data_IF_377970841356
#
_entry.id   IF_377970841356
#
_cell.length_a   1.000
_cell.length_b   1.000
_cell.length_c   1.000
_cell.angle_alpha   90.00
_cell.angle_beta   90.00
_cell.angle_gamma   90.00
#
_symmetry.space_group_name_H-M   'P 1'
#
loop_
_entity.id
_entity.type
_entity.pdbx_description
1 polymer ?
#
# COMPACT_ATOMS: atom_id res chain seq x y z
N UNK A 1 42.18 -12.71 6.77
CA UNK A 1 40.86 -13.13 6.90
C UNK A 1 40.13 -11.59 6.46
N UNK A 2 39.52 -11.66 5.36
CA UNK A 2 38.90 -9.79 4.99
C UNK A 2 37.59 -9.97 5.42
N UNK A 3 37.13 -9.58 6.62
CA UNK A 3 35.85 -9.66 6.93
C UNK A 3 35.05 -8.47 6.39
N UNK A 4 34.05 -8.90 5.64
CA UNK A 4 33.50 -8.04 4.14
C UNK A 4 33.19 -6.79 5.31
N UNK A 5 33.03 -5.85 4.15
CA UNK A 5 32.57 -4.26 5.12
C UNK A 5 31.19 -4.24 5.37
N UNK A 6 30.61 -5.20 4.95
CA UNK A 6 29.31 -5.82 5.29
C UNK A 6 28.87 -5.88 6.78
N UNK A 7 29.47 -6.47 7.41
CA UNK A 7 29.88 -6.68 8.93
C UNK A 7 29.73 -5.93 9.98
N UNK A 8 30.42 -4.39 9.45
CA UNK A 8 30.68 -3.25 10.49
C UNK A 8 29.72 -2.86 10.30
N UNK A 9 28.86 -2.18 9.11
CA UNK A 9 28.36 -1.30 9.29
C UNK A 9 26.47 -1.80 9.51
N UNK A 10 26.35 -3.46 10.05
CA UNK A 10 24.97 -3.56 10.39
C UNK A 10 24.42 -3.21 11.48
N UNK A 11 25.51 -2.82 12.51
CA UNK A 11 24.92 -1.74 13.64
C UNK A 11 25.48 -0.89 13.92
N UNK A 12 25.14 0.49 13.13
CA UNK A 12 25.33 1.16 13.31
C UNK A 12 24.83 2.92 14.08
N UNK A 13 25.24 2.96 14.84
CA UNK A 13 24.32 4.47 16.30
C UNK A 13 24.60 5.54 15.60
N UNK A 14 23.73 6.22 14.92
CA UNK A 14 23.62 7.66 14.04
C UNK A 14 23.62 8.40 16.12
N UNK A 15 24.34 9.63 15.46
CA UNK A 15 23.33 10.93 16.30
C UNK A 15 21.99 11.40 16.19
N UNK A 16 21.23 10.97 15.65
CA UNK A 16 20.09 11.31 14.85
C UNK A 16 19.03 10.94 15.86
N UNK A 17 18.06 11.96 16.74
CA UNK A 17 17.60 12.47 17.57
C UNK A 17 16.09 11.95 16.75
N UNK A 18 16.29 12.28 15.62
CA UNK A 18 14.16 11.67 15.25
C UNK A 18 13.93 11.03 14.12
N UNK A 19 13.61 10.16 14.18
CA UNK A 19 13.60 8.91 12.68
C UNK A 19 12.64 9.40 11.78
N UNK A 20 12.01 10.55 11.72
CA UNK A 20 11.36 11.52 10.08
C UNK A 20 12.62 11.90 9.76
N UNK A 21 13.74 11.94 10.61
CA UNK A 21 14.91 12.88 9.72
C UNK A 21 15.85 12.02 8.72
N UNK A 22 15.56 10.76 9.01
CA UNK A 22 16.19 9.46 8.05
C UNK A 22 15.03 8.52 7.26
N UNK A 23 15.18 8.35 6.09
CA UNK A 23 14.44 7.38 5.63
C UNK A 23 15.16 6.57 4.80
N UNK A 24 14.75 4.99 4.40
CA UNK A 24 15.37 4.19 3.80
C UNK A 24 15.80 4.40 2.30
N UNK A 25 16.93 4.09 2.00
CA UNK A 25 17.73 4.48 0.73
C UNK A 25 18.66 5.38 1.33
N UNK A 26 18.38 6.34 1.78
CA UNK A 26 19.38 7.55 2.54
C UNK A 26 21.06 7.33 2.68
N UNK A 27 21.25 8.24 2.03
CA UNK A 27 23.31 7.93 1.61
C UNK A 27 23.20 8.53 2.96
N UNK A 28 24.94 7.49 3.71
CA UNK A 28 25.21 8.57 5.02
C UNK A 28 26.78 8.29 4.51
N UNK A 29 27.63 9.55 4.49
CA UNK A 29 28.35 10.23 4.15
C UNK A 29 29.20 10.74 4.70
N UNK A 30 30.90 10.33 5.31
CA UNK A 30 31.57 11.64 6.20
C UNK A 30 31.59 12.84 6.09
N UNK A 31 31.52 13.50 7.46
CA UNK A 31 31.00 14.98 7.59
C UNK A 31 32.47 15.30 6.55
N UNK A 32 33.64 15.31 6.82
CA UNK A 32 34.97 15.79 6.68
C UNK A 32 35.07 15.35 4.48
N UNK A 33 34.49 14.59 4.15
CA UNK A 33 34.54 13.73 3.19
C UNK A 33 33.18 13.39 2.33
N UNK A 34 32.53 14.46 2.52
CA UNK A 34 30.99 14.18 1.74
C UNK A 34 31.23 13.57 0.25
N UNK A 35 30.46 12.59 -0.15
CA UNK A 35 30.03 11.83 -1.53
C UNK A 35 28.79 13.21 -2.30
N UNK A 36 29.65 13.45 -3.14
CA UNK A 36 28.64 14.40 -4.29
C UNK A 36 27.77 13.73 -4.62
N UNK A 37 27.34 12.73 -4.89
CA UNK A 37 26.30 11.99 -5.20
C UNK A 37 25.70 11.00 -4.25
N UNK A 38 24.37 10.82 -4.22
CA UNK A 38 23.98 9.97 -3.72
C UNK A 38 23.84 8.48 -4.18
N UNK A 39 23.55 7.20 -3.72
CA UNK A 39 24.12 6.02 -4.02
C UNK A 39 22.46 5.85 -5.11
N UNK A 40 22.22 5.75 -6.37
CA UNK A 40 21.41 5.21 -7.02
C UNK A 40 20.78 4.23 -7.06
N UNK A 41 19.51 3.76 -6.86
CA UNK A 41 18.67 2.69 -7.15
C UNK A 41 17.77 2.55 -6.01
N UNK A 42 17.88 3.56 -4.99
CA UNK A 42 16.49 3.41 -3.97
C UNK A 42 15.32 4.19 -4.49
N UNK A 43 14.59 3.89 -4.73
CA UNK A 43 13.30 4.44 -4.30
C UNK A 43 12.26 4.99 -3.36
N UNK A 44 11.45 5.61 -3.27
CA UNK A 44 10.66 6.26 -1.70
C UNK A 44 9.60 5.21 -2.62
N UNK A 45 9.30 4.40 -1.61
CA UNK A 45 8.01 3.36 -1.79
C UNK A 45 6.95 4.28 -1.16
N UNK A 46 6.16 4.40 -2.25
CA UNK A 46 4.18 5.20 -2.52
C UNK A 46 3.47 4.04 -1.78
N UNK A 47 2.47 4.19 -0.94
CA UNK A 47 1.57 3.95 -0.23
C UNK A 47 0.58 3.49 -1.42
N UNK A 48 -0.22 2.49 -1.98
CA UNK A 48 -1.20 2.61 -3.01
C UNK A 48 -2.56 2.43 -2.42
N UNK A 49 -2.76 2.22 -0.81
CA UNK A 49 -3.84 1.26 -0.45
C UNK A 49 -4.09 2.54 0.72
N UNK A 50 -5.46 3.05 0.96
CA UNK A 50 -5.48 3.62 1.84
C UNK A 50 -6.64 3.63 2.91
N UNK A 51 -6.58 3.28 4.42
CA UNK A 51 -7.69 3.36 4.85
C UNK A 51 -7.62 3.97 6.26
N UNK A 52 -8.97 4.18 7.28
CA UNK A 52 -9.17 4.48 8.49
C UNK A 52 -8.81 3.86 9.60
N UNK A 53 -7.83 4.26 10.46
CA UNK A 53 -8.10 3.25 11.58
C UNK A 53 -8.01 3.50 12.98
N UNK A 54 -8.80 3.57 13.69
CA UNK A 54 -9.76 4.26 14.34
C UNK A 54 -9.35 2.99 15.96
N UNK A 55 -9.11 3.98 16.89
CA UNK A 55 -9.44 3.12 18.67
C UNK A 55 -10.60 2.67 18.75
N UNK A 56 -11.10 1.71 19.20
CA UNK A 56 -12.46 1.24 19.88
C UNK A 56 -12.80 2.60 21.04
N UNK A 57 -12.06 2.33 21.69
CA UNK A 57 -12.28 2.98 23.01
C UNK A 57 -11.45 4.50 22.46
N UNK A 58 -11.79 5.80 22.40
CA UNK A 58 -11.26 6.95 22.32
C UNK A 58 -10.75 8.32 23.47
N UNK A 59 -10.57 6.79 24.41
CA UNK A 59 -9.21 7.57 25.42
C UNK A 59 -8.12 6.71 24.61
N UNK A 60 -8.37 5.85 24.08
CA UNK A 60 -6.80 5.15 23.23
C UNK A 60 -6.01 5.95 22.34
N UNK A 61 -6.60 6.79 21.77
CA UNK A 61 -6.30 7.42 20.92
C UNK A 61 -4.92 8.04 20.57
N UNK A 62 -4.33 8.69 22.16
CA UNK A 62 -2.87 8.68 21.88
C UNK A 62 -1.80 7.73 22.01
N UNK A 63 -2.76 6.42 22.68
CA UNK A 63 -1.79 5.33 22.60
C UNK A 63 -1.98 4.33 21.28
N UNK A 64 -3.14 4.57 20.57
CA UNK A 64 -2.88 3.84 19.01
C UNK A 64 -1.83 4.95 17.96
N UNK A 65 -1.89 6.61 18.84
CA UNK A 65 -0.67 7.39 17.87
C UNK A 65 1.07 6.90 18.28
N UNK A 66 1.10 6.63 19.52
CA UNK A 66 2.14 6.71 20.01
C UNK A 66 2.77 5.08 19.50
N UNK A 67 1.78 3.91 19.10
CA UNK A 67 1.86 2.43 18.76
C UNK A 67 1.97 2.84 17.27
N UNK A 68 1.49 3.85 16.26
CA UNK A 68 1.39 3.46 14.58
C UNK A 68 2.93 4.30 14.76
N UNK A 69 3.43 5.52 15.17
CA UNK A 69 5.12 6.26 15.16
C UNK A 69 5.59 4.44 15.50
N UNK A 70 5.64 4.19 16.65
CA UNK A 70 6.66 3.12 17.28
C UNK A 70 7.03 1.58 15.76
N UNK A 71 5.58 1.58 15.08
CA UNK A 71 5.46 0.99 13.92
C UNK A 71 6.46 1.34 12.95
N UNK A 72 6.40 2.42 12.62
CA UNK A 72 6.92 3.67 11.28
C UNK A 72 8.39 3.48 11.61
N UNK A 73 8.82 3.02 13.14
CA UNK A 73 10.38 3.35 13.04
C UNK A 73 11.06 1.69 12.25
N UNK A 74 9.89 1.00 12.40
CA UNK A 74 10.41 -0.53 11.38
C UNK A 74 10.14 -0.89 9.98
N UNK A 75 9.10 0.34 9.58
CA UNK A 75 8.00 0.27 8.16
C UNK A 75 7.67 1.33 7.96
N UNK A 76 9.18 1.68 7.37
CA UNK A 76 9.17 3.21 6.67
C UNK A 76 7.91 3.18 5.79
N UNK A 77 7.43 2.57 4.90
CA UNK A 77 6.19 1.90 3.84
C UNK A 77 4.90 2.97 4.71
N UNK A 78 4.97 2.74 5.93
CA UNK A 78 3.54 2.91 6.48
C UNK A 78 3.68 4.53 6.67
N UNK A 79 2.68 5.27 6.04
CA UNK A 79 2.14 6.49 6.31
C UNK A 79 1.15 6.42 7.31
N UNK A 80 0.75 7.54 7.77
CA UNK A 80 -0.20 8.08 8.60
C UNK A 80 -0.42 9.44 8.78
N UNK A 81 -1.70 9.58 9.12
CA UNK A 81 -2.12 11.20 9.31
C UNK A 81 -3.46 11.69 10.29
N UNK A 82 -3.88 11.84 10.90
CA UNK A 82 -4.86 12.23 11.61
C UNK A 82 -6.27 12.09 10.80
N UNK A 83 -6.98 11.56 11.07
CA UNK A 83 -8.59 11.79 10.51
C UNK A 83 -9.68 12.03 11.76
N UNK A 84 -10.87 12.30 11.34
CA UNK A 84 -11.86 12.33 11.99
C UNK A 84 -13.12 12.22 11.30
N UNK A 85 -13.66 10.61 11.96
CA UNK A 85 -15.03 10.32 11.35
C UNK A 85 -16.44 10.62 11.97
N UNK A 86 -17.09 11.21 11.70
CA UNK A 86 -18.73 11.66 12.31
C UNK A 86 -19.00 10.50 13.28
N UNK A 87 -18.87 8.91 12.73
CA UNK A 87 -19.46 7.57 13.25
C UNK A 87 -17.87 7.51 14.10
N UNK A 88 -16.78 7.32 14.10
CA UNK A 88 -16.15 6.49 14.73
C UNK A 88 -15.06 7.76 15.19
N UNK A 89 -14.96 8.95 15.08
CA UNK A 89 -14.31 9.61 15.78
C UNK A 89 -12.99 9.95 15.27
N UNK A 90 -12.28 10.52 16.53
CA UNK A 90 -10.53 10.62 15.83
C UNK A 90 -9.98 8.99 15.43
N UNK A 91 -9.12 9.29 14.90
CA UNK A 91 -8.73 7.86 14.31
C UNK A 91 -7.36 8.49 13.44
N UNK A 92 -6.71 7.86 12.40
CA UNK A 92 -5.36 8.15 11.70
C UNK A 92 -5.93 7.09 10.41
N UNK A 93 -5.49 8.28 9.09
CA UNK A 93 -5.59 7.62 7.91
C UNK A 93 -4.43 7.50 7.64
N UNK A 94 -4.35 5.85 7.35
CA UNK A 94 -3.00 5.44 7.38
C UNK A 94 -2.95 4.66 5.59
N UNK A 95 -1.71 5.13 5.00
CA UNK A 95 -1.24 4.68 3.67
C UNK A 95 -0.53 3.07 4.12
N UNK A 96 -0.14 2.09 3.40
CA UNK A 96 -0.40 1.05 3.12
C UNK A 96 0.58 -0.02 1.42
N UNK A 97 1.24 -0.32 1.33
CA UNK A 97 1.56 -1.03 0.37
C UNK A 97 0.61 -1.86 -0.74
N UNK A 98 -0.28 -2.29 0.02
CA UNK A 98 -1.35 -3.03 -0.02
C UNK A 98 -2.33 -3.79 0.77
N UNK A 99 -3.02 -4.53 0.37
CA UNK A 99 -3.78 -5.54 1.67
C UNK A 99 -2.88 -6.24 2.35
N UNK A 100 -2.08 -7.16 1.92
CA UNK A 100 -1.36 -8.00 3.00
C UNK A 100 -0.46 -6.90 3.86
N UNK A 101 -0.04 -5.76 3.82
CA UNK A 101 0.80 -4.87 4.55
C UNK A 101 -0.29 -4.16 5.63
N UNK A 102 -1.76 -4.14 5.56
CA UNK A 102 -2.44 -3.78 6.02
C UNK A 102 -2.96 -4.60 7.26
N UNK A 103 -3.18 -6.04 6.74
CA UNK A 103 -3.67 -6.94 7.73
C UNK A 103 -2.20 -7.31 8.49
N UNK A 104 -0.80 -7.03 7.97
CA UNK A 104 0.05 -7.26 8.70
C UNK A 104 0.50 -6.44 10.20
N UNK A 105 0.23 -4.67 9.68
CA UNK A 105 -0.26 -3.67 10.68
C UNK A 105 -1.14 -3.64 11.44
N UNK A 106 -2.25 -4.27 11.37
CA UNK A 106 -3.19 -4.19 12.15
C UNK A 106 -3.26 -5.78 13.38
N UNK A 107 -2.60 -6.69 12.56
CA UNK A 107 -2.63 -7.78 13.56
C UNK A 107 -1.16 -7.20 14.46
N UNK A 108 0.15 -6.39 14.08
CA UNK A 108 0.91 -5.80 14.95
C UNK A 108 0.35 -5.20 15.93
N UNK A 109 -0.67 -4.25 15.26
CA UNK A 109 -1.00 -3.41 16.36
C UNK A 109 -1.78 -4.09 17.50
N UNK A 110 -2.55 -5.04 17.15
CA UNK A 110 -3.54 -5.77 18.26
C UNK A 110 -2.46 -6.94 19.34
N UNK A 111 -1.36 -7.61 18.61
CA UNK A 111 -0.15 -8.21 19.33
C UNK A 111 0.68 -7.87 20.45
N UNK A 112 1.49 -7.01 19.79
CA UNK A 112 2.73 -6.18 19.90
C UNK A 112 2.05 -4.86 20.83
N UNK A 113 1.22 -4.04 20.70
CA UNK A 113 0.71 -3.42 21.29
C UNK A 113 -0.59 -3.08 22.18
N UNK A 114 -1.26 -4.29 22.07
CA UNK A 114 -2.63 -4.96 22.65
C UNK A 114 -3.74 -3.46 22.25
N UNK A 115 -3.34 -3.36 21.38
CA UNK A 115 -4.45 -2.21 20.71
C UNK A 115 -5.44 -2.53 19.85
N UNK A 116 -6.74 -2.78 20.16
CA UNK A 116 -7.96 -3.14 19.13
C UNK A 116 -8.06 -1.78 18.39
N UNK A 117 -8.18 -2.44 17.01
CA UNK A 117 -8.68 -0.92 16.34
C UNK A 117 -9.61 -1.98 15.17
N UNK A 118 -10.70 -0.43 15.33
CA UNK A 118 -11.52 -0.57 13.74
C UNK A 118 -10.70 -0.10 12.51
N UNK A 119 -10.58 -0.84 11.70
CA UNK A 119 -10.23 -0.20 10.16
C UNK A 119 -11.63 -0.06 9.16
N UNK A 120 -11.26 1.11 8.61
CA UNK A 120 -12.34 1.16 7.72
C UNK A 120 -12.04 0.31 6.24
N UNK A 121 -13.15 -0.01 5.31
CA UNK A 121 -12.74 -0.48 4.12
C UNK A 121 -11.56 0.38 3.55
N UNK A 122 -10.78 -0.37 2.79
CA UNK A 122 -9.68 0.43 2.20
C UNK A 122 -9.66 0.95 0.71
N UNK A 123 -9.16 1.81 0.26
CA UNK A 123 -9.41 2.98 -0.78
C UNK A 123 -7.84 2.63 -1.68
N UNK A 124 -8.60 3.42 -3.21
CA UNK A 124 -6.96 3.67 -3.39
C UNK A 124 -7.11 5.19 -3.87
N UNK A 125 -5.82 5.79 -3.61
CA UNK A 125 -5.71 6.98 -4.38
C UNK A 125 -6.27 7.22 -5.70
N UNK A 126 -6.77 8.37 -6.22
CA UNK A 126 -6.93 8.99 -7.25
C UNK A 126 -6.81 10.44 -7.70
N UNK A 127 -6.19 10.61 -8.84
CA UNK A 127 -6.19 12.11 -9.18
C UNK A 127 -7.62 12.76 -9.65
N UNK A 128 -7.65 14.01 -9.46
CA UNK A 128 -8.71 14.89 -9.69
C UNK A 128 -7.97 16.05 -10.41
N UNK A 129 -8.72 16.10 -11.73
CA UNK A 129 -8.09 17.18 -12.83
C UNK A 129 -9.08 17.91 -12.73
N UNK A 130 -9.23 19.24 -12.51
CA UNK A 130 -9.77 20.55 -12.37
C UNK A 130 -9.71 21.23 -13.53
N UNK A 131 -11.52 22.05 -14.32
CA UNK A 131 -11.15 22.77 -15.69
C UNK A 131 -10.19 24.03 -15.28
N UNK A 132 -9.82 24.24 -14.43
CA UNK A 132 -8.40 24.86 -13.86
C UNK A 132 -7.29 24.58 -14.28
N UNK A 133 -7.17 23.53 -14.35
CA UNK A 133 -6.02 23.10 -14.47
C UNK A 133 -5.16 22.41 -12.97
N UNK A 134 -5.88 22.42 -12.23
CA UNK A 134 -5.39 22.00 -10.53
C UNK A 134 -5.66 20.71 -10.55
N UNK A 135 -4.36 20.11 -9.82
CA UNK A 135 -4.29 18.75 -10.15
C UNK A 135 -4.40 18.32 -8.53
N UNK A 136 -5.54 17.11 -8.04
CA UNK A 136 -5.44 16.88 -6.65
C UNK A 136 -5.26 15.39 -5.92
N UNK A 137 -4.49 14.93 -5.50
CA UNK A 137 -4.55 13.67 -5.14
C UNK A 137 -5.20 13.42 -3.66
N UNK A 138 -6.16 12.31 -4.16
CA UNK A 138 -7.56 12.04 -3.23
C UNK A 138 -7.78 10.81 -2.67
N UNK A 139 -6.92 10.59 -1.23
CA UNK A 139 -6.69 9.46 -0.43
C UNK A 139 -8.51 9.44 0.05
N UNK A 140 -8.89 10.13 0.14
CA UNK A 140 -10.73 10.29 0.60
C UNK A 140 -11.42 10.40 -0.23
N UNK A 141 -12.81 9.84 -0.46
CA UNK A 141 -13.79 10.48 -1.04
C UNK A 141 -14.33 11.56 -0.86
N UNK A 142 -14.30 12.21 0.61
CA UNK A 142 -14.47 13.43 0.79
C UNK A 142 -13.73 14.74 0.28
N UNK A 143 -12.64 14.64 0.09
CA UNK A 143 -11.66 15.54 -0.63
C UNK A 143 -12.04 15.92 -1.97
N UNK A 144 -13.26 15.03 -2.69
CA UNK A 144 -13.66 15.26 -3.82
C UNK A 144 -14.05 16.36 -4.40
N UNK A 145 -13.32 17.34 -5.23
CA UNK A 145 -14.02 18.64 -5.75
C UNK A 145 -15.55 18.40 -6.44
N UNK A 146 -15.95 19.86 -6.21
CA UNK A 146 -17.63 19.65 -6.75
C UNK A 146 -17.43 19.49 -8.12
N UNK A 147 -18.54 18.65 -8.40
CA UNK A 147 -18.68 18.04 -10.16
C UNK A 147 -18.54 19.01 -10.77
N UNK A 148 -19.26 20.40 -10.77
CA UNK A 148 -18.32 21.82 -11.53
C UNK A 148 -16.96 21.91 -11.63
N UNK A 149 -16.75 21.82 -10.91
CA UNK A 149 -15.01 22.07 -11.13
C UNK A 149 -14.05 21.00 -11.80
N UNK A 150 -14.41 19.79 -11.53
CA UNK A 150 -14.05 18.57 -12.44
C UNK A 150 -14.17 18.19 -13.71
N UNK A 151 -12.91 17.91 -14.33
CA UNK A 151 -12.78 17.61 -15.58
C UNK A 151 -12.58 16.18 -15.46
N UNK A 152 -11.63 15.22 -14.97
CA UNK A 152 -11.37 14.15 -15.17
C UNK A 152 -11.00 13.27 -14.24
N UNK A 153 -11.16 12.54 -13.74
CA UNK A 153 -10.58 11.61 -12.48
C UNK A 153 -9.31 10.21 -13.33
N UNK A 154 -8.16 10.51 -12.60
CA UNK A 154 -7.15 9.18 -12.72
C UNK A 154 -7.78 8.29 -11.74
N UNK A 155 -7.27 7.11 -12.17
CA UNK A 155 -7.42 5.64 -11.12
C UNK A 155 -6.21 5.18 -11.59
N UNK A 156 -5.82 4.35 -10.02
CA UNK A 156 -4.64 3.41 -10.56
C UNK A 156 -4.73 1.79 -10.84
N UNK A 157 -3.95 1.85 -12.57
CA UNK A 157 -4.27 0.94 -12.94
C UNK A 157 -3.13 -0.36 -12.52
N UNK A 158 -3.54 -1.73 -12.69
CA UNK A 158 -2.51 -2.68 -12.21
C UNK A 158 -2.31 -4.12 -13.29
N UNK A 159 -1.03 -4.21 -13.54
CA UNK A 159 -0.68 -5.59 -14.41
C UNK A 159 -0.51 -6.44 -13.69
N UNK A 160 -2.17 -7.64 -13.66
CA UNK A 160 -2.08 -9.11 -12.76
C UNK A 160 -1.67 -10.00 -13.61
N UNK A 161 -1.16 -11.02 -13.54
CA UNK A 161 -0.71 -12.24 -14.01
C UNK A 161 -1.01 -13.70 -13.23
N UNK A 162 -2.20 -14.46 -13.83
CA UNK A 162 -2.65 -15.02 -13.19
C UNK A 162 -2.79 -16.16 -13.80
N UNK A 163 -1.43 -17.07 -12.94
CA UNK A 163 -1.31 -18.84 -13.22
C UNK A 163 -2.33 -19.44 -13.19
N UNK A 164 -2.84 -20.61 -14.06
CA UNK A 164 -3.76 -21.22 -13.59
C UNK A 164 -3.68 -22.37 -14.39
N UNK A 165 -4.27 -23.80 -14.31
CA UNK A 165 -4.42 -25.00 -15.14
C UNK A 165 -5.92 -24.26 -15.56
N UNK A 166 -5.94 -24.81 -17.03
CA UNK A 166 -6.44 -24.24 -18.33
C UNK A 166 -7.93 -24.30 -18.00
N UNK A 167 -8.46 -25.66 -17.10
CA UNK A 167 -10.00 -25.31 -16.76
C UNK A 167 -10.83 -24.62 -16.19
N UNK A 168 -9.74 -23.74 -15.71
CA UNK A 168 -10.16 -22.83 -14.58
C UNK A 168 -10.05 -21.15 -15.86
N UNK A 169 -10.28 -21.09 -17.32
CA UNK A 169 -9.98 -20.16 -18.09
C UNK A 169 -11.15 -19.32 -18.12
N UNK A 170 -12.29 -19.65 -18.29
CA UNK A 170 -13.54 -19.16 -18.33
C UNK A 170 -14.11 -18.43 -17.23
N UNK A 171 -14.31 -19.24 -16.16
CA UNK A 171 -14.29 -18.30 -14.71
C UNK A 171 -13.87 -17.31 -14.67
N UNK A 172 -12.24 -17.00 -14.70
CA UNK A 172 -11.59 -16.45 -14.37
C UNK A 172 -11.70 -14.72 -15.30
N UNK A 173 -11.83 -15.41 -16.60
CA UNK A 173 -11.90 -14.40 -17.88
C UNK A 173 -13.33 -13.17 -17.12
N UNK A 174 -14.44 -14.26 -16.72
CA UNK A 174 -15.39 -13.87 -16.29
C UNK A 174 -15.44 -12.64 -15.06
N UNK A 175 -14.53 -12.90 -13.96
CA UNK A 175 -14.14 -12.57 -12.93
C UNK A 175 -13.76 -11.30 -13.05
N UNK A 176 -12.52 -11.20 -14.04
CA UNK A 176 -11.52 -10.24 -14.26
C UNK A 176 -12.63 -9.12 -15.38
N UNK A 177 -13.09 -9.40 -16.44
CA UNK A 177 -14.50 -8.65 -17.06
C UNK A 177 -15.21 -7.93 -15.93
N UNK A 178 -15.83 -8.87 -14.79
CA UNK A 178 -16.27 -8.21 -14.51
C UNK A 178 -16.27 -7.08 -13.27
N UNK A 179 -14.63 -7.24 -13.19
CA UNK A 179 -13.89 -6.21 -12.45
C UNK A 179 -13.44 -5.22 -13.43
N UNK A 180 -13.69 -5.14 -14.68
CA UNK A 180 -13.47 -3.65 -15.42
C UNK A 180 -11.71 -4.34 -16.04
N UNK A 181 -11.56 -5.33 -15.80
CA UNK A 181 -10.32 -5.61 -16.78
C UNK A 181 -10.23 -5.95 -17.95
N UNK A 182 -8.95 -5.66 -18.73
CA UNK A 182 -8.42 -5.82 -19.95
C UNK A 182 -8.00 -6.79 -20.71
N UNK A 183 -7.99 -7.87 -20.83
CA UNK A 183 -6.70 -8.92 -21.41
C UNK A 183 -5.91 -8.57 -22.02
N UNK A 184 -4.84 -8.28 -21.70
CA UNK A 184 -3.54 -7.95 -22.28
C UNK A 184 -3.00 -9.23 -23.31
N UNK A 185 -2.83 -10.61 -22.66
CA UNK A 185 -1.86 -11.56 -22.82
C UNK A 185 -2.39 -12.79 -22.73
N UNK A 186 -2.46 -13.83 -23.32
CA UNK A 186 -2.73 -15.58 -22.57
C UNK A 186 -1.78 -16.08 -23.65
N UNK A 187 -0.98 -16.97 -22.43
CA UNK A 187 -0.13 -17.87 -22.71
C UNK A 187 -0.23 -18.97 -22.15
N UNK A 188 0.25 -20.28 -22.95
CA UNK A 188 0.10 -21.43 -22.45
C UNK A 188 1.42 -22.12 -22.32
N UNK A 189 1.39 -22.27 -20.97
CA UNK A 189 2.95 -22.90 -20.99
C UNK A 189 2.73 -24.90 -20.79
N UNK A 190 3.72 -25.61 -20.23
CA UNK A 190 3.72 -26.97 -20.45
C UNK A 190 3.16 -27.82 -19.02
N UNK A 191 2.56 -28.81 -19.41
CA UNK A 191 1.67 -29.29 -18.10
C UNK A 191 0.35 -28.97 -17.64
N UNK A 192 -0.68 -28.29 -18.90
CA UNK A 192 -1.96 -28.05 -18.83
C UNK A 192 -2.03 -26.54 -18.27
N UNK A 193 -1.06 -25.47 -18.12
CA UNK A 193 -1.47 -24.67 -17.14
C UNK A 193 -1.14 -23.02 -18.38
N UNK A 194 -1.91 -22.22 -17.81
CA UNK A 194 -1.98 -20.88 -18.62
C UNK A 194 -1.48 -20.10 -17.98
N UNK A 195 -0.91 -19.06 -18.17
CA UNK A 195 -0.46 -17.24 -17.64
C UNK A 195 -1.55 -16.82 -18.52
N UNK A 196 -2.56 -15.75 -17.92
CA UNK A 196 -3.28 -14.69 -18.33
C UNK A 196 -3.03 -13.65 -17.92
N UNK A 197 -2.84 -12.48 -19.25
CA UNK A 197 -2.60 -11.12 -18.05
C UNK A 197 -3.44 -9.87 -18.48
N UNK A 198 -4.01 -9.60 -17.28
CA UNK A 198 -4.82 -8.40 -17.45
C UNK A 198 -4.09 -7.19 -16.76
N UNK A 199 -4.73 -6.02 -17.01
CA UNK A 199 -4.84 -4.47 -16.53
C UNK A 199 -6.00 -4.55 -16.19
N UNK A 200 -6.30 -3.85 -14.63
CA UNK A 200 -7.70 -3.99 -14.34
C UNK A 200 -7.35 -2.95 -13.18
N UNK A 201 -8.30 -2.26 -13.05
CA UNK A 201 -8.38 -1.27 -11.72
C UNK A 201 -8.03 -1.90 -10.51
N UNK A 202 -6.72 -0.71 -9.13
CA UNK A 202 -6.42 -1.52 -8.52
C UNK A 202 -7.77 -1.24 -7.38
N UNK A 203 -8.37 -0.13 -7.34
CA UNK A 203 -9.49 -0.02 -6.41
C UNK A 203 -10.13 -1.60 -6.82
N UNK A 204 -10.82 -2.29 -7.52
CA UNK A 204 -11.70 -3.46 -8.06
C UNK A 204 -10.75 -4.55 -7.26
N UNK A 205 -9.59 -4.38 -7.14
CA UNK A 205 -9.06 -5.83 -6.72
C UNK A 205 -8.42 -5.74 -5.28
N UNK A 206 -8.46 -4.21 -4.67
CA UNK A 206 -8.19 -4.37 -3.24
C UNK A 206 -9.12 -4.97 -1.98
N UNK A 207 -10.46 -4.85 -2.32
CA UNK A 207 -11.54 -5.78 -1.75
C UNK A 207 -11.42 -7.47 -1.51
N UNK A 208 -12.22 -7.78 -2.92
CA UNK A 208 -12.67 -9.21 -2.42
C UNK A 208 -12.16 -9.96 -3.65
N UNK A 209 -11.34 -9.51 -4.52
CA UNK A 209 -10.62 -10.09 -5.91
C UNK A 209 -10.09 -11.74 -5.86
N UNK A 210 -8.80 -11.46 -4.73
CA UNK A 210 -8.38 -12.96 -3.74
C UNK A 210 -9.23 -13.56 -3.21
N UNK A 211 -10.29 -13.52 -2.83
CA UNK A 211 -11.09 -14.44 -2.06
C UNK A 211 -11.92 -15.38 -2.99
N UNK A 212 -12.31 -14.41 -4.09
CA UNK A 212 -13.09 -14.51 -5.38
C UNK A 212 -12.34 -15.57 -6.45
N UNK A 213 -11.24 -15.06 -6.86
CA UNK A 213 -10.17 -15.99 -7.52
C UNK A 213 -9.83 -17.02 -6.73
N UNK A 214 -9.47 -17.17 -5.65
CA UNK A 214 -9.32 -18.99 -4.82
C UNK A 214 -10.66 -19.34 -4.75
N UNK A 215 -11.83 -18.89 -4.47
CA UNK A 215 -12.96 -19.82 -4.33
C UNK A 215 -13.31 -20.59 -6.27
N UNK A 216 -12.53 -19.59 -7.34
CA UNK A 216 -13.63 -20.15 -8.86
C UNK A 216 -12.71 -21.11 -9.08
N UNK A 217 -10.86 -20.64 -8.48
CA UNK A 217 -10.33 -21.75 -8.91
C UNK A 217 -9.76 -22.90 -8.23
N UNK A 218 -10.91 -22.96 -7.14
CA UNK A 218 -10.44 -24.02 -6.11
C UNK A 218 -8.95 -23.78 -5.49
N UNK A 219 -8.64 -22.82 -5.09
CA UNK A 219 -7.12 -22.43 -5.09
C UNK A 219 -5.68 -22.90 -6.05
N UNK A 220 -6.50 -23.01 -6.87
CA UNK A 220 -5.25 -23.34 -8.18
C UNK A 220 -4.82 -21.81 -8.51
N UNK A 221 -4.89 -21.02 -8.59
CA UNK A 221 -4.82 -19.83 -9.43
C UNK A 221 -3.93 -18.80 -8.27
#
# INVERSE_FOLDING_TARGET
VSRGLGDVYKRQISGIKTSSEVKVGDTITHVDEPCDDAIDGFEEVKPMVFAGIYPIDSEDYEDLRASIEKLQLNDASLTFEPESSAALGFGFRCGFLGMLHMEIVQERLDREFDMNVITTVPNVMYIAHTTKGEVYEMHNPSDMPSASTLDFIEEPFIRAQIITPADYIGPIMTLCLGKRGILINQQYHTGNRIEITYEMPLGEIVFDFYDKLKRITKGYA
#
